data_IF_259449436982
#
_entry.id   IF_259449436982
#
_cell.length_a   1.000
_cell.length_b   1.000
_cell.length_c   1.000
_cell.angle_alpha   90.00
_cell.angle_beta   90.00
_cell.angle_gamma   90.00
#
_symmetry.space_group_name_H-M   'P 1'
#
loop_
_entity.id
_entity.type
_entity.pdbx_description
1 polymer ?
#
# COMPACT_ATOMS: atom_id res chain seq x y z
N UNK A 1 18.06 1.97 -7.25
CA UNK A 1 18.93 1.33 -7.19
C UNK A 1 20.33 1.83 -6.52
N UNK A 2 21.14 1.53 -5.60
CA UNK A 2 23.09 2.29 -5.90
C UNK A 2 23.47 1.29 -5.33
N UNK A 3 24.83 1.34 -5.42
CA UNK A 3 26.02 0.01 -5.36
C UNK A 3 26.14 0.78 -3.74
N UNK A 4 27.27 -0.05 -3.34
CA UNK A 4 27.83 0.56 -2.15
C UNK A 4 28.91 1.63 -1.76
N UNK A 5 28.85 2.40 -3.28
CA UNK A 5 29.28 3.40 -2.70
C UNK A 5 28.74 4.31 -3.25
N UNK A 6 27.02 4.58 -3.11
CA UNK A 6 25.60 5.28 -3.11
C UNK A 6 26.07 6.08 -4.32
N UNK A 7 26.53 5.04 -5.61
CA UNK A 7 26.01 5.87 -7.01
C UNK A 7 24.58 4.98 -7.24
N UNK A 8 23.78 5.74 -8.28
CA UNK A 8 22.92 5.38 -8.62
C UNK A 8 23.38 3.91 -10.00
N UNK A 9 22.97 2.78 -9.44
CA UNK A 9 23.24 1.81 -10.74
C UNK A 9 22.04 1.71 -11.68
N UNK A 10 20.78 1.70 -10.94
CA UNK A 10 19.49 1.78 -11.51
C UNK A 10 18.52 2.19 -11.32
N UNK A 11 17.19 2.98 -12.44
CA UNK A 11 16.37 3.88 -11.87
C UNK A 11 15.25 3.13 -12.66
N UNK A 12 14.02 3.11 -12.15
CA UNK A 12 13.17 2.88 -12.67
C UNK A 12 11.95 3.75 -12.40
N UNK A 13 11.39 4.16 -13.76
CA UNK A 13 9.91 5.25 -13.01
C UNK A 13 8.74 4.53 -13.85
N UNK A 14 7.88 4.35 -12.92
CA UNK A 14 6.26 3.65 -13.17
C UNK A 14 5.04 4.51 -12.98
N UNK A 15 4.16 4.38 -13.92
CA UNK A 15 3.05 5.41 -13.78
C UNK A 15 1.82 4.32 -12.65
N UNK A 16 0.89 5.03 -12.00
CA UNK A 16 0.69 4.21 -11.14
C UNK A 16 0.11 2.85 -11.19
N UNK A 17 -0.60 2.43 -12.82
CA UNK A 17 -0.51 0.99 -12.39
C UNK A 17 1.10 -0.19 -13.03
N UNK A 18 1.97 0.73 -12.68
CA UNK A 18 3.02 -0.39 -12.76
C UNK A 18 3.78 0.05 -14.33
N UNK A 19 3.23 0.23 -15.01
CA UNK A 19 3.82 0.60 -16.74
C UNK A 19 5.12 1.63 -16.28
N UNK A 20 6.52 0.33 -16.78
CA UNK A 20 7.33 1.56 -16.92
C UNK A 20 7.56 2.73 -18.14
N UNK A 21 7.81 4.26 -17.48
CA UNK A 21 7.70 5.12 -18.41
C UNK A 21 9.27 5.74 -18.46
N UNK A 22 10.24 5.47 -17.42
CA UNK A 22 11.59 5.44 -18.03
C UNK A 22 12.34 3.93 -16.92
N UNK A 23 13.52 3.89 -17.97
CA UNK A 23 14.16 3.17 -17.19
C UNK A 23 15.74 3.38 -17.42
N UNK A 24 16.62 3.44 -16.51
CA UNK A 24 17.98 3.76 -16.60
C UNK A 24 19.03 2.65 -15.88
N UNK A 25 20.21 2.26 -16.25
CA UNK A 25 21.13 0.94 -16.29
C UNK A 25 20.57 0.04 -16.72
N UNK A 26 21.42 -0.94 -16.19
CA UNK A 26 21.76 -1.98 -17.12
C UNK A 26 20.31 -3.33 -17.16
N UNK A 27 19.94 -3.46 -18.43
CA UNK A 27 18.42 -4.15 -18.32
C UNK A 27 18.95 -5.93 -18.18
N UNK A 28 17.74 -6.11 -16.74
CA UNK A 28 17.98 -7.57 -16.43
C UNK A 28 18.66 -7.75 -15.24
N UNK A 29 18.95 -6.68 -14.55
CA UNK A 29 19.74 -5.76 -13.63
C UNK A 29 18.70 -5.98 -12.74
N UNK A 30 17.45 -5.62 -12.28
CA UNK A 30 16.45 -5.30 -11.33
C UNK A 30 15.56 -6.07 -12.28
N UNK A 31 14.98 -7.43 -11.97
CA UNK A 31 13.61 -8.02 -11.87
C UNK A 31 12.69 -7.54 -11.08
N UNK A 32 13.10 -6.91 -10.30
CA UNK A 32 12.07 -6.76 -9.19
C UNK A 32 11.38 -5.28 -9.59
N UNK A 33 10.53 -5.24 -10.01
CA UNK A 33 9.63 -3.67 -10.68
C UNK A 33 8.69 -3.18 -9.60
N UNK A 34 7.27 -3.03 -10.20
CA UNK A 34 6.22 -2.45 -9.56
C UNK A 34 5.84 -3.11 -8.45
N UNK A 35 5.88 -2.49 -7.31
CA UNK A 35 5.57 -2.80 -6.20
C UNK A 35 6.10 -4.10 -5.43
N UNK A 36 7.15 -4.46 -5.91
CA UNK A 36 8.15 -5.25 -5.52
C UNK A 36 7.67 -6.98 -6.58
N UNK A 37 7.02 -6.96 -7.33
CA UNK A 37 6.54 -7.87 -7.91
C UNK A 37 7.82 -8.27 -8.78
N UNK A 38 7.73 -9.74 -9.56
CA UNK A 38 8.83 -9.72 -10.36
C UNK A 38 8.53 -10.08 -11.96
N UNK A 39 9.28 -8.92 -12.85
CA UNK A 39 8.34 -9.33 -13.83
C UNK A 39 9.28 -10.60 -15.22
N UNK A 40 8.60 -10.98 -15.69
CA UNK A 40 9.00 -11.61 -16.52
C UNK A 40 9.40 -10.87 -18.06
N UNK A 41 10.57 -11.10 -18.52
CA UNK A 41 10.94 -10.45 -19.68
C UNK A 41 10.66 -11.08 -20.68
N UNK A 42 10.02 -11.94 -21.04
CA UNK A 42 9.29 -12.38 -22.09
C UNK A 42 7.88 -12.21 -22.34
N UNK A 43 7.19 -12.08 -21.40
CA UNK A 43 5.71 -12.12 -21.45
C UNK A 43 5.50 -10.44 -21.06
N UNK A 44 6.26 -9.86 -20.39
CA UNK A 44 5.97 -8.19 -19.60
C UNK A 44 4.89 -8.26 -18.70
N UNK A 45 4.41 -9.78 -18.22
CA UNK A 45 3.38 -9.91 -16.83
C UNK A 45 4.36 -9.92 -15.56
N UNK A 46 4.07 -9.39 -14.53
CA UNK A 46 4.35 -9.11 -12.76
C UNK A 46 4.00 -10.32 -12.10
N UNK A 47 4.66 -11.00 -11.58
CA UNK A 47 4.88 -12.04 -10.69
C UNK A 47 4.18 -11.54 -9.02
N UNK A 48 3.25 -11.81 -8.62
CA UNK A 48 2.13 -10.69 -7.67
C UNK A 48 2.20 -12.37 -6.56
N UNK A 49 2.88 -13.08 -6.44
CA UNK A 49 2.84 -14.13 -5.75
C UNK A 49 1.63 -15.00 -5.69
N UNK A 50 0.07 -14.58 -5.88
CA UNK A 50 -1.12 -14.99 -5.85
C UNK A 50 -1.66 -15.36 -7.28
N UNK A 51 -1.12 -14.19 -8.12
CA UNK A 51 -1.48 -13.87 -9.10
C UNK A 51 -0.27 -13.45 -10.45
N UNK A 52 -0.61 -13.48 -11.90
CA UNK A 52 -0.31 -12.70 -12.61
C UNK A 52 -0.80 -11.72 -13.15
N UNK A 53 0.27 -10.36 -12.39
CA UNK A 53 -0.10 -9.26 -13.01
C UNK A 53 0.33 -8.48 -14.47
N UNK A 54 -0.79 -7.87 -15.03
CA UNK A 54 -0.68 -7.42 -16.11
C UNK A 54 -0.29 -5.27 -15.93
N UNK A 55 0.64 -5.19 -15.95
CA UNK A 55 1.02 -3.56 -15.71
C UNK A 55 0.15 -3.29 -16.84
N UNK A 56 0.33 -2.97 -18.60
CA UNK A 56 -0.34 -3.00 -19.81
C UNK A 56 -1.95 -2.62 -19.40
N UNK A 57 -2.54 -3.36 -18.96
CA UNK A 57 -3.53 -3.43 -18.72
C UNK A 57 -3.84 -2.76 -17.53
N UNK A 58 -3.48 -2.36 -16.13
CA UNK A 58 -3.69 -2.25 -15.23
C UNK A 58 -4.37 -3.01 -14.64
N UNK A 59 -4.65 -4.51 -14.82
CA UNK A 59 -5.24 -5.56 -14.18
C UNK A 59 -4.32 -7.02 -14.31
N UNK A 60 -5.23 -7.81 -12.88
CA UNK A 60 -4.87 -9.32 -13.06
C UNK A 60 -4.93 -10.28 -14.26
N UNK A 61 -4.34 -10.64 -15.04
CA UNK A 61 -4.99 -11.86 -15.88
C UNK A 61 -5.57 -12.91 -15.28
N UNK A 62 -5.65 -13.21 -13.91
CA UNK A 62 -6.22 -14.12 -13.25
C UNK A 62 -7.38 -14.01 -12.22
N UNK A 63 -8.28 -14.36 -12.73
CA UNK A 63 -9.35 -13.83 -11.16
C UNK A 63 -9.00 -14.18 -9.92
N UNK A 64 -9.24 -13.55 -8.68
CA UNK A 64 -8.94 -13.44 -7.56
C UNK A 64 -9.46 -15.03 -6.72
N UNK A 65 -8.07 -15.51 -6.46
CA UNK A 65 -8.24 -17.11 -5.53
C UNK A 65 -9.80 -16.90 -4.57
N UNK A 66 -9.47 -16.17 -3.73
CA UNK A 66 -10.64 -16.05 -2.91
C UNK A 66 -11.86 -15.56 -3.31
N UNK A 67 -12.30 -15.67 -4.68
CA UNK A 67 -13.56 -15.47 -5.26
C UNK A 67 -14.44 -14.43 -4.36
N UNK A 68 -15.90 -15.08 -4.55
CA UNK A 68 -16.74 -14.17 -4.24
C UNK A 68 -16.60 -14.09 -2.39
N UNK A 69 -15.85 -14.30 -1.72
CA UNK A 69 -15.67 -14.19 -0.09
C UNK A 69 -15.26 -13.01 0.17
N UNK A 70 -13.88 -12.51 -1.13
CA UNK A 70 -13.46 -10.99 -0.71
C UNK A 70 -14.21 -10.06 -1.34
N UNK A 71 -15.28 -10.84 -2.37
CA UNK A 71 -16.75 -9.55 -2.66
C UNK A 71 -17.54 -8.78 -1.42
N UNK A 72 -17.43 -7.18 -1.44
CA UNK A 72 -18.46 -7.04 -0.31
C UNK A 72 -20.02 -6.45 -1.21
N UNK A 73 -21.03 -6.87 -1.19
CA UNK A 73 -21.89 -5.82 -1.62
C UNK A 73 -22.42 -4.61 -1.70
N UNK A 74 -22.14 -4.37 -0.67
CA UNK A 74 -21.84 -2.59 0.05
C UNK A 74 -20.81 -2.02 -0.72
N UNK A 75 -19.61 -2.63 -1.28
CA UNK A 75 -18.61 -1.95 -1.89
C UNK A 75 -18.53 -3.10 -3.30
N UNK A 76 -19.41 -2.80 -4.50
CA UNK A 76 -19.17 -2.79 -5.51
C UNK A 76 -18.34 -3.40 -6.50
N UNK A 77 -17.29 -2.38 -6.27
CA UNK A 77 -15.79 -2.33 -6.63
C UNK A 77 -15.01 -3.63 -6.55
N UNK A 78 -15.62 -4.12 -5.46
CA UNK A 78 -15.16 -5.65 -4.83
C UNK A 78 -15.49 -6.84 -5.58
N UNK A 79 -16.37 -6.96 -6.33
CA UNK A 79 -17.08 -7.51 -7.28
C UNK A 79 -16.01 -7.68 -8.47
N UNK A 80 -15.54 -7.13 -8.41
CA UNK A 80 -14.19 -7.07 -10.26
C UNK A 80 -13.18 -7.75 -9.80
N UNK A 81 -13.29 -8.98 -9.69
CA UNK A 81 -11.93 -9.85 -9.25
C UNK A 81 -10.98 -9.72 -10.14
N UNK A 82 -10.81 -8.97 -11.40
CA UNK A 82 -9.70 -8.79 -12.12
C UNK A 82 -9.19 -7.12 -11.76
N UNK A 83 -9.45 -6.35 -11.20
CA UNK A 83 -8.86 -5.07 -10.49
C UNK A 83 -8.17 -5.11 -9.79
N UNK A 84 -7.01 -4.23 -10.30
CA UNK A 84 -5.66 -4.00 -9.37
C UNK A 84 -6.03 -2.76 -7.60
N UNK A 85 -6.69 -3.22 -6.78
CA UNK A 85 -6.54 -2.27 -5.61
C UNK A 85 -7.73 -1.49 -5.92
N UNK A 86 -8.69 -1.96 -6.14
CA UNK A 86 -9.89 -1.57 -6.68
C UNK A 86 -10.13 -0.14 -7.44
N UNK A 87 -9.08 -0.15 -8.10
CA UNK A 87 -8.68 0.89 -9.47
C UNK A 87 -8.19 2.57 -9.20
N UNK A 88 -7.77 1.76 -7.05
CA UNK A 88 -7.38 3.34 -6.82
C UNK A 88 -6.07 3.22 -6.33
N UNK A 89 -4.79 2.91 -7.45
CA UNK A 89 -3.27 2.41 -7.23
C UNK A 89 -2.44 3.88 -6.66
N UNK A 90 -3.01 4.70 -6.44
CA UNK A 90 -2.32 5.56 -6.10
C UNK A 90 -1.99 5.54 -4.02
N UNK A 91 -3.71 5.66 -4.16
CA UNK A 91 -3.84 5.27 -2.27
C UNK A 91 -3.89 4.28 -1.43
N UNK A 92 -3.50 2.55 -2.68
CA UNK A 92 -3.75 1.34 -1.90
C UNK A 92 -2.26 1.09 -2.86
N UNK A 93 -1.90 -0.34 -2.25
CA UNK A 93 -0.75 -1.26 -3.05
C UNK A 93 -1.49 -2.67 -2.68
N UNK A 94 -1.41 -3.33 -3.16
CA UNK A 94 -1.30 -4.82 -3.19
C UNK A 94 0.23 -5.56 -2.92
N UNK A 95 0.45 -5.97 -1.99
CA UNK A 95 2.08 -6.79 -1.91
C UNK A 95 2.13 -8.08 -1.87
N UNK A 96 1.17 -9.10 -2.07
CA UNK A 96 0.77 -10.46 -2.26
C UNK A 96 0.35 -10.60 -3.34
N UNK A 97 0.01 -10.15 -4.51
CA UNK A 97 -1.65 -10.40 -5.20
C UNK A 97 -2.80 -11.33 -4.91
N UNK A 98 -3.19 -10.61 -3.85
CA UNK A 98 -4.37 -11.44 -3.23
C UNK A 98 -5.38 -9.94 -2.57
N UNK A 99 -4.77 -9.22 -1.65
CA UNK A 99 -5.37 -8.24 -0.78
C UNK A 99 -4.78 -6.30 -1.19
N UNK A 100 -5.73 -5.89 -1.62
CA UNK A 100 -5.66 -4.36 -1.25
C UNK A 100 -5.54 -3.42 -0.10
N UNK A 101 -4.07 -3.51 0.42
CA UNK A 101 -3.45 -2.28 1.38
C UNK A 101 -2.96 -1.04 1.18
N UNK A 102 -3.43 -0.12 2.26
CA UNK A 102 -2.73 0.95 2.81
C UNK A 102 -1.57 0.59 2.85
N UNK A 103 -0.34 1.52 2.11
CA UNK A 103 0.84 2.10 3.03
C UNK A 103 0.48 2.13 4.26
N UNK A 104 1.58 1.66 4.48
CA UNK A 104 1.64 1.99 6.05
C UNK A 104 1.65 3.67 6.11
N UNK A 105 1.15 4.39 7.14
CA UNK A 105 0.66 5.74 7.63
C UNK A 105 1.30 5.77 8.87
N UNK A 106 2.24 6.63 9.28
CA UNK A 106 2.69 6.24 10.74
C UNK A 106 1.33 7.46 11.44
N UNK A 107 0.42 8.16 11.22
CA UNK A 107 -0.64 9.22 11.27
C UNK A 107 -1.96 8.21 11.69
N UNK A 108 -2.01 8.00 10.86
CA UNK A 108 -2.97 7.06 10.74
C UNK A 108 -3.26 5.43 12.34
N UNK A 109 -1.68 5.00 11.50
CA UNK A 109 -1.35 4.26 13.01
C UNK A 109 -1.38 4.79 14.41
N UNK A 110 -0.75 5.86 14.30
CA UNK A 110 -1.42 6.85 15.66
C UNK A 110 -2.56 6.95 16.08
N UNK A 111 -3.70 7.46 14.84
CA UNK A 111 -4.84 7.37 15.26
C UNK A 111 -5.83 6.38 15.33
N UNK A 112 -5.31 5.00 15.22
CA UNK A 112 -6.16 4.16 15.09
C UNK A 112 -5.93 2.96 16.56
N UNK A 113 -4.66 3.68 17.15
CA UNK A 113 -3.88 3.75 19.05
C UNK A 113 -4.61 4.24 19.28
N UNK A 114 -4.84 5.99 19.61
CA UNK A 114 -4.74 6.97 20.20
C UNK A 114 -5.93 7.74 20.04
N UNK A 115 -6.90 7.74 18.60
CA UNK A 115 -8.03 8.38 18.26
C UNK A 115 -9.52 8.31 18.74
N UNK A 116 -10.08 8.72 18.41
CA UNK A 116 -11.67 8.26 18.92
C UNK A 116 -12.36 6.87 18.27
N UNK A 117 -11.88 5.73 19.56
CA UNK A 117 -12.27 4.39 18.98
C UNK A 117 -13.55 4.47 18.65
N UNK A 118 -13.83 4.02 17.57
CA UNK A 118 -15.44 3.47 17.12
C UNK A 118 -15.62 2.75 17.13
N UNK A 119 -15.93 2.35 19.28
CA UNK A 119 -17.04 1.71 19.36
C UNK A 119 -16.46 0.34 20.25
N UNK A 120 -15.01 0.96 20.94
CA UNK A 120 -14.16 0.21 22.08
C UNK A 120 -14.64 0.69 23.47
N UNK A 121 -15.91 -0.10 24.23
CA UNK A 121 -16.25 0.13 25.51
C UNK A 121 -14.82 -0.45 26.03
N UNK A 122 -14.11 0.35 26.53
CA UNK A 122 -12.90 0.08 27.41
C UNK A 122 -13.50 0.19 29.02
N UNK A 123 -14.03 -0.65 30.07
CA UNK A 123 -14.16 -0.41 31.14
C UNK A 123 -13.23 -0.02 31.87
N UNK A 124 -12.93 1.62 32.23
CA UNK A 124 -12.36 1.96 33.02
C UNK A 124 -10.76 1.82 33.07
N UNK A 125 -10.43 2.85 32.45
CA UNK A 125 -8.99 3.39 32.47
C UNK A 125 -9.21 4.90 31.77
N UNK A 126 -8.77 5.46 33.19
CA UNK A 126 -8.83 6.92 33.74
C UNK A 126 -7.25 7.15 32.64
N UNK A 127 -7.33 7.66 31.92
CA UNK A 127 -5.86 8.32 30.85
C UNK A 127 -5.06 8.96 31.56
N UNK A 128 -5.46 10.19 32.41
CA UNK A 128 -4.65 10.90 33.24
C UNK A 128 -3.74 10.36 33.94
N UNK A 129 -4.05 8.89 34.50
CA UNK A 129 -3.64 8.38 35.26
C UNK A 129 -2.23 7.43 34.90
N UNK A 130 -2.50 7.12 33.48
CA UNK A 130 -1.39 6.20 33.04
C UNK A 130 -0.26 7.13 32.06
N UNK A 131 -0.55 8.13 31.48
CA UNK A 131 0.17 9.07 30.61
C UNK A 131 0.10 10.48 31.31
N UNK A 132 1.51 10.21 32.19
CA UNK A 132 2.11 11.81 32.73
C UNK A 132 1.32 12.92 31.85
N UNK A 133 0.92 14.21 32.91
CA UNK A 133 0.31 15.39 32.02
C UNK A 133 1.03 15.95 30.97
N UNK A 134 2.22 15.77 31.18
CA UNK A 134 3.49 16.36 29.87
C UNK A 134 3.09 15.71 28.79
N UNK A 135 3.00 14.49 28.80
CA UNK A 135 2.88 13.59 27.50
C UNK A 135 1.51 14.08 26.54
N UNK A 136 0.28 14.30 27.69
CA UNK A 136 -0.92 14.44 26.79
C UNK A 136 -0.75 16.08 26.43
N UNK A 137 -0.38 17.07 26.91
CA UNK A 137 -0.19 17.86 26.55
C UNK A 137 0.71 18.50 25.33
N UNK A 138 1.98 17.66 25.23
CA UNK A 138 2.89 17.44 24.24
C UNK A 138 1.67 17.02 22.97
N UNK A 139 0.88 16.03 23.19
CA UNK A 139 0.20 15.16 21.88
C UNK A 139 -0.96 16.53 21.69
N UNK A 140 -1.48 16.67 22.33
CA UNK A 140 -2.45 18.28 22.75
C UNK A 140 -1.65 19.34 21.71
N UNK A 141 -0.47 19.53 21.75
CA UNK A 141 -0.15 20.94 21.36
C UNK A 141 0.60 20.67 19.61
N UNK A 142 0.62 18.89 19.59
CA UNK A 142 0.78 18.29 18.11
C UNK A 142 0.30 18.34 17.15
N UNK A 143 -1.33 18.35 17.62
CA UNK A 143 -2.45 17.97 17.21
C UNK A 143 -3.50 19.60 16.74
N UNK A 144 -3.01 20.39 16.99
CA UNK A 144 -3.37 21.56 16.23
C UNK A 144 -2.98 22.15 15.25
N UNK A 145 -4.33 22.09 14.30
CA UNK A 145 -3.89 22.10 12.94
C UNK A 145 -3.21 23.29 12.63
N UNK A 146 -2.17 23.58 11.42
CA UNK A 146 -1.79 25.04 11.17
C UNK A 146 -2.73 25.96 10.31
N UNK A 147 -3.19 26.52 11.62
CA UNK A 147 -4.07 27.48 10.72
C UNK A 147 -2.93 28.56 9.64
N UNK A 148 -3.51 28.56 8.34
CA UNK A 148 -2.33 29.27 7.16
C UNK A 148 -2.74 30.48 7.16
#
# INVERSE_FOLDING_TARGET
>A
MTDQNGNMVYRGEFDPYGNLVYEWGLAGLNTRKFTGYERDSNTGLDYANARMYGPGRGRFMQPDPAGLKGAKVAMPETLNRYAYVHNDPVNLVDYNGAEAERPYDPFQALWDLWGPQKGFVCPTLNLKTQMGEAVFLIIKWLMKPVEA
#
